data_IF_765775871630
#
_entry.id   IF_765775871630
#
_cell.length_a   1.000
_cell.length_b   1.000
_cell.length_c   1.000
_cell.angle_alpha   90.00
_cell.angle_beta   90.00
_cell.angle_gamma   90.00
#
_symmetry.space_group_name_H-M   'P 1'
#
loop_
_entity.id
_entity.type
_entity.pdbx_description
1 polymer ?
#
# COMPACT_ATOMS: atom_id res chain seq x y z
N UNK A 1 18.42 -14.07 6.87
CA UNK A 1 18.49 -12.82 6.33
C UNK A 1 17.98 -11.90 5.17
N UNK A 2 16.06 -12.12 4.97
CA UNK A 2 15.62 -12.12 4.06
C UNK A 2 15.44 -10.32 4.43
N UNK A 3 16.30 -10.00 3.76
CA UNK A 3 15.89 -7.93 3.47
C UNK A 3 15.29 -8.23 2.15
N UNK A 4 13.46 -7.77 3.37
CA UNK A 4 12.61 -7.22 1.92
C UNK A 4 13.38 -6.16 1.78
N UNK A 5 13.79 -5.99 0.38
CA UNK A 5 14.06 -4.74 -0.54
C UNK A 5 12.85 -3.44 -0.31
N UNK A 6 13.10 -2.61 0.19
CA UNK A 6 12.24 -1.44 -0.41
C UNK A 6 11.22 -1.34 -1.07
N UNK A 7 12.01 -1.80 -2.46
CA UNK A 7 11.32 -1.54 -3.74
C UNK A 7 10.31 -3.00 -4.07
N UNK A 8 10.47 -4.11 -3.12
CA UNK A 8 9.52 -5.14 -3.27
C UNK A 8 8.39 -4.68 -2.30
N UNK A 9 8.46 -4.15 -1.31
CA UNK A 9 6.75 -3.40 -0.51
C UNK A 9 6.29 -2.80 -1.70
N UNK A 10 6.48 -1.66 -2.75
CA UNK A 10 6.02 -1.08 -3.06
C UNK A 10 5.21 -2.13 -4.54
N UNK A 11 5.60 -2.94 -4.65
CA UNK A 11 5.23 -3.64 -5.96
C UNK A 11 4.37 -4.46 -4.96
N UNK A 12 4.60 -5.10 -4.37
CA UNK A 12 2.90 -6.18 -3.53
C UNK A 12 1.96 -5.42 -2.94
N UNK A 13 2.29 -4.12 -2.31
CA UNK A 13 0.81 -3.01 -2.12
C UNK A 13 0.39 -3.15 -3.33
N UNK A 14 1.08 -2.34 -4.56
CA UNK A 14 0.09 -2.11 -5.56
C UNK A 14 -0.68 -3.16 -6.08
N UNK A 15 0.50 -4.83 -6.00
CA UNK A 15 -0.46 -5.96 -6.43
C UNK A 15 -1.46 -6.58 -5.73
N UNK A 16 -1.36 -6.17 -4.26
CA UNK A 16 -2.66 -6.27 -3.09
C UNK A 16 -3.86 -5.29 -3.97
N UNK A 17 -3.59 -4.19 -3.87
CA UNK A 17 -4.43 -2.82 -3.94
C UNK A 17 -5.62 -3.43 -5.69
N UNK A 18 -4.37 -3.83 -6.62
CA UNK A 18 -5.26 -4.42 -7.55
C UNK A 18 -5.73 -5.96 -8.13
N UNK A 19 -5.71 -6.33 -6.44
CA UNK A 19 -6.63 -7.75 -6.01
C UNK A 19 -7.71 -7.49 -5.32
N UNK A 20 -7.38 -6.64 -4.68
CA UNK A 20 -8.51 -6.04 -3.40
C UNK A 20 -8.73 -4.40 -2.76
N UNK A 21 -9.20 -3.63 -3.89
CA UNK A 21 -9.00 -2.30 -3.84
C UNK A 21 -10.32 -2.03 -2.91
N UNK A 22 -9.78 -1.03 -2.45
CA UNK A 22 -10.84 -0.40 -1.45
C UNK A 22 -10.64 -0.74 0.19
N UNK A 23 -9.22 -1.55 0.17
CA UNK A 23 -8.28 -1.93 1.60
C UNK A 23 -8.02 -0.71 2.53
N UNK A 24 -8.31 -1.10 3.60
CA UNK A 24 -7.61 -0.39 5.07
C UNK A 24 -5.69 -0.55 4.73
N UNK A 25 -5.17 0.96 5.94
CA UNK A 25 -3.77 0.56 5.78
C UNK A 25 -3.21 -0.79 6.28
N UNK A 26 -4.09 -1.22 7.68
CA UNK A 26 -4.21 -2.13 8.34
C UNK A 26 -4.08 -3.45 7.50
N UNK A 27 -5.46 -3.65 6.81
CA UNK A 27 -5.28 -4.39 6.51
C UNK A 27 -4.67 -4.78 5.20
N UNK A 28 -3.63 -4.64 4.36
CA UNK A 28 -2.89 -3.98 3.44
C UNK A 28 -1.41 -4.65 4.27
N UNK A 29 -1.33 -3.98 5.73
CA UNK A 29 -0.38 -4.11 6.58
C UNK A 29 -0.24 -5.89 6.78
N UNK A 30 -1.34 -6.20 7.03
CA UNK A 30 -1.71 -7.40 7.51
C UNK A 30 -1.51 -8.55 6.66
N UNK A 31 -1.92 -8.42 5.37
CA UNK A 31 -2.09 -9.16 4.07
C UNK A 31 -0.49 -9.74 3.49
N UNK A 32 0.19 -8.35 3.74
CA UNK A 32 1.17 -8.47 3.05
C UNK A 32 2.63 -8.32 3.12
N UNK A 33 2.64 -7.51 4.87
CA UNK A 33 3.46 -7.50 5.48
C UNK A 33 3.39 -7.52 6.97
N UNK A 34 3.04 -8.59 7.48
CA UNK A 34 2.64 -8.37 9.00
C UNK A 34 3.45 -8.40 9.89
N UNK A 35 4.61 -9.19 8.98
CA UNK A 35 6.20 -8.81 9.37
C UNK A 35 6.71 -7.70 9.55
N UNK A 36 6.58 -6.74 9.56
CA UNK A 36 7.11 -5.59 8.59
C UNK A 36 6.50 -4.17 9.69
N UNK A 37 7.17 -3.44 9.93
CA UNK A 37 7.24 -2.25 11.00
C UNK A 37 6.04 -1.10 10.61
N UNK A 38 4.80 -1.41 10.56
CA UNK A 38 3.76 -0.18 10.42
C UNK A 38 4.12 1.28 9.77
N UNK A 39 5.11 1.74 10.18
CA UNK A 39 5.79 2.65 10.10
C UNK A 39 6.12 2.53 8.30
N UNK A 40 6.85 1.84 8.26
CA UNK A 40 7.83 1.87 6.76
C UNK A 40 6.82 1.20 5.74
N UNK A 41 5.25 0.31 5.91
CA UNK A 41 4.32 1.16 5.42
C UNK A 41 3.44 2.07 4.79
N UNK A 42 3.49 2.95 6.05
CA UNK A 42 2.48 3.94 5.64
C UNK A 42 3.88 5.02 5.25
N UNK A 43 4.98 5.10 5.33
CA UNK A 43 6.12 5.38 4.42
C UNK A 43 5.85 5.36 2.72
N UNK A 44 5.61 4.08 2.71
CA UNK A 44 5.46 3.20 0.89
C UNK A 44 3.99 3.85 0.41
N UNK A 45 2.95 3.46 1.69
CA UNK A 45 1.90 4.00 0.74
C UNK A 45 1.64 5.51 0.67
N UNK A 46 3.11 6.43 1.29
CA UNK A 46 2.68 7.61 0.94
C UNK A 46 3.60 7.93 -0.38
N UNK A 47 4.90 7.26 -0.06
CA UNK A 47 5.64 7.23 -2.05
C UNK A 47 4.68 7.31 -3.01
N UNK A 48 3.53 5.91 -2.77
CA UNK A 48 2.65 5.76 -4.15
C UNK A 48 2.04 6.54 -4.10
N UNK A 49 1.58 7.45 -3.01
CA UNK A 49 0.11 8.35 -3.45
C UNK A 49 1.08 9.41 -4.57
N UNK A 50 2.39 9.70 -3.53
CA UNK A 50 2.79 11.14 -4.68
C UNK A 50 3.00 10.76 -5.62
N UNK A 51 3.26 9.11 -6.14
CA UNK A 51 3.99 8.73 -7.48
C UNK A 51 2.60 8.38 -8.00
N UNK A 52 1.32 8.80 -7.60
CA UNK A 52 0.57 8.73 -8.48
C UNK A 52 0.03 7.29 -8.62
N UNK A 53 0.66 6.31 -8.45
CA UNK A 53 0.49 4.55 -8.47
C UNK A 53 -0.72 4.03 -7.60
N UNK A 54 -1.13 4.83 -6.30
CA UNK A 54 -2.08 4.56 -5.34
C UNK A 54 -2.83 5.76 -5.14
N UNK A 55 -4.59 5.83 -4.86
CA UNK A 55 -5.29 6.81 -4.46
C UNK A 55 -5.77 6.53 -3.31
N UNK A 56 -6.19 7.32 -2.75
CA UNK A 56 -6.96 6.99 -1.51
C UNK A 56 -8.16 7.97 -1.74
N UNK A 57 -9.22 7.43 -0.97
CA UNK A 57 -10.64 7.41 -0.47
C UNK A 57 -11.01 7.63 1.02
N UNK A 58 -11.69 8.74 1.73
CA UNK A 58 -12.38 8.53 2.95
C UNK A 58 -11.76 9.22 3.73
N UNK A 59 -12.31 9.82 4.65
CA UNK A 59 -11.97 10.68 5.79
C UNK A 59 -11.03 10.06 7.29
N UNK A 60 -9.96 10.51 8.04
CA UNK A 60 -9.35 9.44 8.99
C UNK A 60 -9.84 8.39 9.30
N UNK A 61 -10.04 7.76 9.93
CA UNK A 61 -11.10 6.93 10.41
C UNK A 61 -11.67 5.22 9.23
N UNK A 62 -11.61 5.88 8.09
CA UNK A 62 -11.89 4.96 6.90
C UNK A 62 -11.22 5.12 5.33
N UNK A 63 -10.37 5.70 5.79
CA UNK A 63 -9.19 6.05 4.89
C UNK A 63 -8.67 4.19 4.35
N UNK A 64 -9.46 4.42 3.00
CA UNK A 64 -9.26 3.32 2.12
C UNK A 64 -8.68 3.40 0.44
N UNK A 65 -7.63 2.31 0.12
CA UNK A 65 -6.45 2.81 -0.44
C UNK A 65 -7.10 1.63 -2.14
N UNK A 66 -6.61 2.24 -2.75
CA UNK A 66 -7.18 1.80 -4.02
C UNK A 66 -5.73 1.72 -5.39
N UNK A 67 -5.46 1.22 -5.97
CA UNK A 67 -5.00 0.98 -7.33
C UNK A 67 -4.76 2.04 -8.31
N UNK A 68 -4.27 3.11 -8.22
CA UNK A 68 -4.43 3.96 -9.28
C UNK A 68 -4.51 3.24 -10.73
N UNK A 69 -4.90 3.21 -11.33
CA UNK A 69 -5.31 2.79 -13.11
C UNK A 69 -4.82 3.11 -14.06
N UNK A 70 -3.83 4.58 -13.66
CA UNK A 70 -3.40 5.60 -14.65
C UNK A 70 -2.14 5.29 -14.91
N UNK A 71 -1.48 4.67 -15.41
CA UNK A 71 -0.63 4.62 -16.45
C UNK A 71 -1.16 3.99 -17.55
N UNK A 72 -0.60 4.65 -18.87
CA UNK A 72 -1.01 4.07 -20.34
C UNK A 72 0.67 3.05 -20.12
#
# INVERSE_FOLDING_TARGET
MQRIEPHCLKALVLEDLRHYPGSSSGEIHHRIAPEVPYMKIYRTLGQLVEEKRIRYEGDNRWRRYWASAGLP
#
